data_IF_284034870033
#
_entry.id   IF_284034870033
#
_cell.length_a   1.000
_cell.length_b   1.000
_cell.length_c   1.000
_cell.angle_alpha   90.00
_cell.angle_beta   90.00
_cell.angle_gamma   90.00
#
_symmetry.space_group_name_H-M   'P 1'
#
loop_
_entity.id
_entity.type
_entity.pdbx_description
1 polymer ?
#
# COMPACT_ATOMS: atom_id res chain seq x y z
N UNK A 1 62.91 20.03 -60.48
CA UNK A 1 62.44 20.19 -59.03
C UNK A 1 60.45 19.71 -59.36
N UNK A 2 59.95 18.37 -59.73
CA UNK A 2 58.49 18.13 -59.77
C UNK A 2 58.36 17.81 -58.39
N UNK A 3 57.08 18.63 -57.88
CA UNK A 3 56.45 18.50 -56.66
C UNK A 3 55.23 17.75 -56.84
N UNK A 4 55.18 16.47 -57.03
CA UNK A 4 53.81 15.93 -56.94
C UNK A 4 52.56 15.95 -55.65
N UNK A 5 51.59 16.46 -55.73
CA UNK A 5 50.64 16.87 -55.35
C UNK A 5 49.73 15.53 -54.66
N UNK A 6 49.90 15.03 -53.91
CA UNK A 6 48.94 13.80 -53.52
C UNK A 6 47.47 13.88 -52.92
N UNK A 7 46.83 13.77 -53.90
CA UNK A 7 45.36 14.73 -53.38
C UNK A 7 44.78 13.16 -52.57
N UNK A 8 44.29 13.22 -51.30
CA UNK A 8 43.48 12.38 -50.10
C UNK A 8 42.50 12.95 -50.46
N UNK A 9 41.79 11.69 -51.04
CA UNK A 9 40.06 11.66 -51.06
C UNK A 9 39.33 11.00 -49.91
N UNK A 10 38.82 11.57 -49.14
CA UNK A 10 38.50 11.15 -47.72
C UNK A 10 36.98 10.92 -48.06
N UNK A 11 36.49 9.55 -48.10
CA UNK A 11 34.97 9.28 -48.35
C UNK A 11 34.47 9.77 -47.22
N UNK A 12 33.20 10.43 -47.57
CA UNK A 12 31.98 11.62 -46.23
C UNK A 12 31.82 9.73 -45.54
N UNK A 13 31.24 9.19 -44.92
CA UNK A 13 30.52 8.60 -44.14
C UNK A 13 29.38 9.27 -43.87
N UNK A 14 28.29 9.27 -44.52
CA UNK A 14 26.93 10.04 -44.16
C UNK A 14 26.25 8.93 -42.84
N UNK A 15 26.56 9.68 -41.89
CA UNK A 15 25.95 8.41 -40.85
C UNK A 15 24.47 8.89 -40.58
N UNK A 16 23.53 8.11 -41.11
CA UNK A 16 22.23 7.80 -40.89
C UNK A 16 21.64 7.63 -39.62
N UNK A 17 21.68 8.89 -38.17
CA UNK A 17 21.11 8.08 -37.67
C UNK A 17 19.36 7.36 -37.50
N UNK A 18 19.46 5.89 -37.09
CA UNK A 18 18.27 5.21 -36.81
C UNK A 18 18.25 5.60 -35.55
N UNK A 19 16.96 6.17 -35.42
CA UNK A 19 16.27 6.10 -33.97
C UNK A 19 16.33 4.92 -33.66
N UNK A 20 17.08 4.34 -32.53
CA UNK A 20 17.18 3.30 -31.76
C UNK A 20 15.77 2.93 -30.84
N UNK A 21 14.66 2.62 -31.47
CA UNK A 21 13.47 2.08 -31.04
C UNK A 21 14.22 1.30 -29.76
N UNK A 22 13.81 1.83 -28.26
CA UNK A 22 14.36 0.84 -27.17
C UNK A 22 14.02 -0.76 -27.40
N UNK A 23 14.95 -1.90 -27.69
CA UNK A 23 14.38 -2.93 -27.51
C UNK A 23 14.03 -3.23 -26.21
N UNK A 24 13.22 -4.15 -26.06
CA UNK A 24 12.71 -4.75 -24.87
C UNK A 24 13.68 -5.41 -24.30
N UNK A 25 14.30 -5.61 -22.58
CA UNK A 25 15.29 -5.93 -21.87
C UNK A 25 15.46 -7.46 -22.29
N UNK A 26 16.32 -7.96 -22.53
CA UNK A 26 16.72 -9.36 -22.88
C UNK A 26 15.53 -10.48 -22.04
N UNK A 27 15.63 -9.70 -20.58
CA UNK A 27 14.57 -10.69 -19.50
C UNK A 27 12.96 -10.37 -20.09
N UNK A 28 12.70 -9.40 -20.33
CA UNK A 28 11.20 -9.67 -20.94
C UNK A 28 11.15 -10.12 -22.79
N UNK A 29 12.18 -9.98 -23.14
CA UNK A 29 12.11 -11.05 -24.21
C UNK A 29 12.27 -12.46 -24.13
N UNK A 30 12.56 -12.91 -23.01
CA UNK A 30 12.70 -14.62 -22.76
C UNK A 30 11.06 -14.76 -21.46
N UNK A 31 10.63 -13.93 -20.77
CA UNK A 31 9.41 -14.11 -20.20
C UNK A 31 8.71 -13.89 -21.34
N UNK A 32 8.17 -13.17 -22.55
CA UNK A 32 7.51 -13.85 -23.51
C UNK A 32 7.44 -14.89 -24.26
N UNK A 33 8.95 -14.74 -24.61
CA UNK A 33 9.54 -16.84 -24.87
C UNK A 33 8.55 -17.57 -24.86
N UNK A 34 9.12 -17.91 -23.34
CA UNK A 34 8.37 -18.53 -22.30
C UNK A 34 6.62 -18.94 -21.93
N UNK A 35 6.45 -17.69 -22.24
CA UNK A 35 4.78 -17.29 -22.25
C UNK A 35 4.23 -17.81 -23.99
N UNK A 36 5.12 -18.05 -24.62
CA UNK A 36 3.97 -18.57 -26.11
C UNK A 36 4.75 -19.90 -25.92
N UNK A 37 5.71 -20.67 -25.42
CA UNK A 37 6.40 -22.16 -25.43
C UNK A 37 5.37 -22.60 -24.93
N UNK A 38 4.64 -22.08 -23.31
CA UNK A 38 4.06 -23.18 -22.14
C UNK A 38 2.49 -22.91 -22.68
N UNK A 39 2.53 -23.94 -24.00
CA UNK A 39 0.77 -24.35 -23.79
C UNK A 39 0.77 -25.75 -22.80
N UNK A 40 1.49 -26.05 -22.12
CA UNK A 40 1.94 -26.63 -21.01
C UNK A 40 1.27 -26.54 -19.25
N UNK A 41 0.16 -26.87 -19.36
CA UNK A 41 -0.07 -27.44 -18.01
C UNK A 41 0.73 -26.60 -16.88
N UNK A 42 1.09 -25.65 -16.02
CA UNK A 42 1.35 -25.30 -15.55
C UNK A 42 1.11 -25.59 -13.91
N UNK A 43 2.26 -26.72 -12.81
CA UNK A 43 1.02 -27.37 -12.03
C UNK A 43 2.37 -27.19 -11.07
N UNK A 44 2.01 -27.44 -9.98
CA UNK A 44 3.06 -27.38 -8.84
C UNK A 44 4.77 -27.30 -9.06
N UNK A 45 4.44 -28.26 -9.78
CA UNK A 45 6.20 -28.04 -10.21
C UNK A 45 6.92 -27.07 -10.64
N UNK A 46 6.24 -26.97 -12.02
CA UNK A 46 6.35 -25.70 -12.60
C UNK A 46 6.77 -24.11 -11.85
N UNK A 47 6.23 -24.06 -11.07
CA UNK A 47 5.43 -23.22 -10.23
C UNK A 47 6.62 -23.21 -8.89
N UNK A 48 6.70 -24.15 -8.70
CA UNK A 48 8.46 -24.56 -7.22
C UNK A 48 9.76 -24.06 -8.64
N UNK A 49 9.61 -24.89 -10.05
CA UNK A 49 10.92 -23.74 -10.57
C UNK A 49 10.47 -22.57 -10.64
N UNK A 50 10.12 -21.84 -10.98
CA UNK A 50 9.85 -20.71 -11.00
C UNK A 50 9.98 -19.65 -9.90
N UNK A 51 10.28 -20.38 -8.17
CA UNK A 51 10.52 -19.83 -7.46
C UNK A 51 9.29 -19.05 -6.62
N UNK A 52 8.14 -18.48 -7.56
CA UNK A 52 7.04 -17.89 -7.54
C UNK A 52 5.54 -17.91 -7.30
N UNK A 53 4.95 -18.00 -6.34
CA UNK A 53 3.74 -18.18 -6.52
C UNK A 53 2.45 -16.78 -7.02
N UNK A 54 2.33 -16.87 -8.28
CA UNK A 54 1.64 -15.97 -8.71
C UNK A 54 -0.28 -16.07 -8.35
N UNK A 55 -0.45 -15.22 -7.32
CA UNK A 55 -2.22 -15.40 -6.31
C UNK A 55 -2.14 -14.06 -6.78
N UNK A 56 -3.74 -14.57 -7.54
CA UNK A 56 -4.76 -12.92 -7.90
C UNK A 56 -5.79 -13.28 -6.53
N UNK A 57 -6.51 -11.83 -6.21
CA UNK A 57 -7.19 -11.64 -5.62
C UNK A 57 -7.83 -10.25 -5.65
N UNK A 58 -8.89 -9.85 -4.59
CA UNK A 58 -10.08 -8.57 -4.63
C UNK A 58 -9.62 -8.22 -3.63
N UNK A 59 -8.61 -6.61 -3.66
CA UNK A 59 -8.62 -5.47 -2.82
C UNK A 59 -9.31 -5.62 -1.77
N UNK A 60 -9.12 -5.88 -0.26
CA UNK A 60 -10.10 -5.57 0.53
C UNK A 60 -9.86 -6.13 1.90
N UNK A 61 -10.52 -6.05 3.34
CA UNK A 61 -9.62 -6.28 4.42
C UNK A 61 -9.55 -7.09 5.02
N UNK A 62 -10.02 -8.51 4.64
CA UNK A 62 -10.32 -9.57 4.90
C UNK A 62 -9.26 -10.21 3.66
N UNK A 63 -9.07 -10.18 2.25
CA UNK A 63 -8.43 -10.44 1.53
C UNK A 63 -7.10 -10.15 1.12
N UNK A 64 -7.22 -9.20 0.41
CA UNK A 64 -5.52 -8.23 0.79
C UNK A 64 -5.61 -7.04 0.21
N UNK A 65 -4.61 -6.42 1.13
CA UNK A 65 -4.47 -4.44 0.80
C UNK A 65 -3.09 -4.50 1.33
N UNK A 66 -2.12 -3.26 0.59
CA UNK A 66 -0.68 -3.07 1.17
C UNK A 66 -0.79 -2.19 2.68
N UNK A 67 0.06 -2.47 3.36
CA UNK A 67 0.00 -1.73 4.24
C UNK A 67 1.04 -1.00 4.60
N UNK A 68 1.98 0.23 4.18
CA UNK A 68 3.14 0.69 4.24
C UNK A 68 4.23 -0.18 3.50
N UNK A 69 3.68 -0.95 2.38
CA UNK A 69 4.66 -2.00 1.94
C UNK A 69 4.82 -3.56 2.22
N UNK A 70 3.93 -3.51 2.97
CA UNK A 70 3.80 -4.89 3.73
C UNK A 70 2.15 -5.24 3.65
N UNK A 71 1.84 -6.70 2.70
CA UNK A 71 0.87 -7.14 1.82
C UNK A 71 0.21 -7.81 3.72
N UNK A 72 -1.04 -7.17 3.60
CA UNK A 72 -2.09 -7.72 5.19
C UNK A 72 -3.26 -8.62 4.26
N UNK A 73 -4.12 -8.76 4.94
CA UNK A 73 -5.33 -9.52 4.63
C UNK A 73 -5.07 -11.13 5.18
N UNK A 74 -6.60 -11.78 5.75
CA UNK A 74 -6.57 -13.36 5.67
C UNK A 74 -5.78 -13.86 4.72
N UNK A 75 -6.52 -13.71 3.58
CA UNK A 75 -6.48 -15.06 2.94
C UNK A 75 -5.01 -14.72 1.88
N UNK A 76 -4.24 -13.08 1.67
CA UNK A 76 -2.93 -12.97 1.70
C UNK A 76 -1.81 -13.97 2.41
N UNK A 77 -1.67 -13.70 4.13
CA UNK A 77 -1.50 -14.38 5.15
C UNK A 77 -1.67 -16.18 5.03
N UNK A 78 -2.90 -16.50 4.44
CA UNK A 78 -2.63 -17.77 3.82
C UNK A 78 -2.14 -18.06 2.72
N UNK A 79 -2.00 -17.76 1.63
CA UNK A 79 -1.08 -17.30 0.51
C UNK A 79 0.55 -17.44 0.65
N UNK A 80 0.28 -16.43 1.81
CA UNK A 80 1.97 -16.59 2.17
C UNK A 80 2.51 -17.73 2.84
N UNK A 81 1.79 -18.35 3.62
CA UNK A 81 2.24 -19.57 4.77
C UNK A 81 2.35 -20.77 3.57
N UNK A 82 1.13 -20.90 2.98
CA UNK A 82 1.27 -21.71 1.75
C UNK A 82 2.55 -21.84 0.95
N UNK A 83 2.90 -20.22 0.03
CA UNK A 83 4.09 -20.39 -0.72
C UNK A 83 5.31 -20.71 0.25
N UNK A 84 5.36 -19.90 1.51
CA UNK A 84 6.34 -20.29 2.17
C UNK A 84 6.73 -21.62 2.94
N UNK A 85 5.57 -22.92 3.21
CA UNK A 85 6.04 -23.88 3.21
C UNK A 85 6.39 -24.60 1.75
N UNK A 86 6.12 -24.19 0.85
CA UNK A 86 7.01 -24.75 -0.38
C UNK A 86 8.10 -24.27 -0.92
N UNK A 87 8.62 -23.19 -0.26
CA UNK A 87 9.72 -22.50 -0.35
C UNK A 87 9.65 -21.20 -1.36
N UNK A 88 8.86 -21.23 -1.83
CA UNK A 88 8.21 -20.22 -2.99
C UNK A 88 7.98 -18.82 -2.55
N UNK A 89 8.03 -17.29 -3.55
CA UNK A 89 8.00 -16.57 -2.78
C UNK A 89 6.54 -15.76 -3.38
N UNK A 90 5.42 -15.22 -2.87
CA UNK A 90 4.33 -14.86 -3.32
C UNK A 90 4.27 -13.80 -4.23
N UNK A 91 3.26 -13.25 -5.53
CA UNK A 91 3.35 -12.38 -6.10
C UNK A 91 2.08 -12.21 -5.99
N UNK A 92 1.18 -11.11 -5.37
CA UNK A 92 0.10 -11.13 -5.61
C UNK A 92 -0.67 -9.77 -6.86
N UNK A 93 -1.52 -10.32 -7.50
CA UNK A 93 -2.36 -9.25 -8.54
C UNK A 93 -4.14 -9.38 -8.16
N UNK A 94 -4.11 -7.76 -8.29
CA UNK A 94 -5.46 -7.55 -8.06
C UNK A 94 -6.41 -7.60 -9.27
N UNK A 95 -7.62 -7.95 -9.05
CA UNK A 95 -8.89 -8.39 -9.93
C UNK A 95 -9.97 -7.40 -9.11
N UNK A 96 -10.98 -6.70 -10.13
CA UNK A 96 -12.04 -5.92 -10.21
C UNK A 96 -12.75 -6.74 -9.29
N UNK A 97 -13.27 -7.61 -9.58
CA UNK A 97 -14.14 -8.36 -9.46
C UNK A 97 -14.08 -9.94 -9.42
N UNK A 98 -14.81 -10.82 -9.27
CA UNK A 98 -14.59 -12.30 -9.44
C UNK A 98 -14.47 -13.02 -10.35
N UNK A 99 -15.23 -12.42 -11.34
CA UNK A 99 -15.69 -12.65 -13.14
C UNK A 99 -13.79 -12.73 -13.24
N UNK A 100 -13.52 -11.27 -13.29
CA UNK A 100 -11.56 -10.96 -14.02
C UNK A 100 -10.89 -12.15 -12.34
N UNK A 101 -11.05 -11.89 -11.68
CA UNK A 101 -10.49 -12.80 -10.73
C UNK A 101 -10.46 -14.41 -11.00
N UNK A 102 -11.22 -15.07 -12.19
CA UNK A 102 -11.90 -16.22 -12.52
C UNK A 102 -10.94 -16.26 -13.88
N UNK A 103 -10.93 -15.32 -14.38
CA UNK A 103 -10.64 -15.12 -15.78
C UNK A 103 -8.97 -15.21 -15.67
N UNK A 104 -8.22 -14.34 -14.97
CA UNK A 104 -6.87 -14.52 -14.68
C UNK A 104 -6.43 -15.69 -14.02
N UNK A 105 -6.78 -16.66 -13.58
CA UNK A 105 -6.72 -18.29 -13.25
C UNK A 105 -6.91 -18.56 -14.42
N UNK A 106 -7.65 -18.52 -14.90
CA UNK A 106 -7.73 -19.20 -16.17
C UNK A 106 -7.25 -19.19 -18.00
N UNK A 107 -6.47 -17.97 -17.63
CA UNK A 107 -5.85 -17.43 -18.57
C UNK A 107 -3.96 -18.13 -18.41
N UNK A 108 -4.02 -17.76 -17.16
CA UNK A 108 -2.57 -18.53 -16.56
C UNK A 108 -1.81 -17.52 -16.33
N UNK A 109 -2.78 -15.83 -16.07
CA UNK A 109 -1.82 -15.08 -15.55
C UNK A 109 -1.90 -15.15 -13.83
N UNK A 110 -2.66 -16.05 -13.59
CA UNK A 110 -2.28 -15.79 -12.19
C UNK A 110 -2.43 -17.91 -11.77
N UNK A 111 -1.76 -18.05 -10.58
CA UNK A 111 -1.91 -19.86 -10.46
C UNK A 111 -2.98 -20.10 -9.95
N UNK A 112 -3.09 -19.31 -8.64
CA UNK A 112 -4.73 -19.55 -7.76
C UNK A 112 -5.23 -18.21 -7.49
N UNK A 113 -6.69 -18.15 -7.43
CA UNK A 113 -6.97 -17.00 -6.57
C UNK A 113 -8.02 -17.56 -5.63
N UNK A 114 -7.00 -16.58 -4.80
CA UNK A 114 -7.02 -16.06 -3.09
C UNK A 114 -8.45 -15.81 -2.80
N UNK A 115 -9.56 -16.05 -3.38
CA UNK A 115 -10.78 -15.87 -2.71
C UNK A 115 -11.71 -17.08 -2.56
N UNK A 116 -12.72 -16.97 -1.10
CA UNK A 116 -13.52 -17.99 -1.08
C UNK A 116 -14.68 -17.89 -2.02
N UNK A 117 -14.98 -18.56 -2.70
CA UNK A 117 -15.87 -18.81 -4.06
C UNK A 117 -16.68 -19.61 -3.98
N UNK A 118 -17.91 -19.60 -4.13
CA UNK A 118 -18.64 -21.10 -4.15
C UNK A 118 -18.27 -21.90 -5.35
N UNK A 119 -17.85 -22.84 -4.67
CA UNK A 119 -17.84 -24.17 -5.42
C UNK A 119 -18.32 -24.31 -6.86
N UNK A 120 -19.66 -24.17 -6.98
CA UNK A 120 -20.37 -24.09 -8.32
C UNK A 120 -19.85 -23.59 -9.35
N UNK A 121 -19.69 -21.90 -9.08
CA UNK A 121 -19.22 -20.83 -9.80
C UNK A 121 -17.67 -21.33 -10.20
N UNK A 122 -16.76 -21.91 -9.38
CA UNK A 122 -15.53 -22.39 -9.95
C UNK A 122 -15.79 -23.34 -10.81
N UNK A 123 -17.02 -23.93 -10.95
CA UNK A 123 -16.82 -25.32 -11.75
C UNK A 123 -17.64 -24.92 -12.81
N UNK A 124 -18.51 -23.89 -13.16
CA UNK A 124 -18.94 -23.26 -13.94
C UNK A 124 -17.84 -22.44 -14.83
N UNK A 125 -16.85 -21.82 -14.26
CA UNK A 125 -16.04 -21.07 -14.79
C UNK A 125 -14.88 -21.99 -15.95
N UNK A 126 -15.07 -23.11 -15.36
CA UNK A 126 -14.00 -24.22 -15.93
C UNK A 126 -12.98 -24.03 -14.95
N UNK A 127 -12.99 -24.26 -13.50
CA UNK A 127 -11.61 -24.27 -13.04
C UNK A 127 -11.98 -25.38 -11.61
N UNK A 128 -11.13 -25.40 -11.37
CA UNK A 128 -10.96 -26.21 -10.04
C UNK A 128 -11.12 -26.06 -8.35
N UNK A 129 -11.49 -26.65 -7.60
CA UNK A 129 -11.64 -25.83 -6.53
C UNK A 129 -10.26 -26.85 -5.46
N UNK A 130 -10.05 -25.78 -4.89
CA UNK A 130 -8.82 -25.72 -4.22
C UNK A 130 -8.41 -26.66 -2.45
N UNK A 131 -9.88 -26.88 -1.90
CA UNK A 131 -10.12 -27.43 -0.53
C UNK A 131 -9.85 -26.02 0.20
N UNK A 132 -9.33 -24.86 0.26
CA UNK A 132 -8.68 -23.77 1.04
C UNK A 132 -10.11 -23.24 1.33
N UNK A 133 -10.82 -23.38 2.13
CA UNK A 133 -12.12 -22.83 2.91
C UNK A 133 -13.35 -23.06 4.20
N UNK A 134 -14.33 -22.11 4.29
CA UNK A 134 -14.69 -22.49 5.22
C UNK A 134 -15.97 -23.58 5.03
N UNK A 135 -15.29 -24.72 5.44
CA UNK A 135 -16.24 -26.39 5.59
C UNK A 135 -17.82 -25.88 5.58
N UNK A 136 -18.39 -24.58 6.02
CA UNK A 136 -19.71 -24.47 6.38
C UNK A 136 -20.47 -23.64 4.89
N UNK A 137 -19.47 -23.02 4.15
CA UNK A 137 -19.88 -22.00 3.55
C UNK A 137 -19.85 -22.81 2.11
N UNK A 138 -19.84 -24.10 1.47
CA UNK A 138 -19.24 -24.41 -0.22
C UNK A 138 -18.19 -23.52 -0.68
N UNK A 139 -17.02 -23.00 -0.18
CA UNK A 139 -16.40 -22.24 -0.90
C UNK A 139 -14.83 -22.29 -0.63
N UNK A 140 -14.06 -22.84 -2.03
CA UNK A 140 -12.59 -22.52 -2.01
C UNK A 140 -12.12 -21.65 -2.41
N UNK A 141 -10.74 -21.69 -2.76
CA UNK A 141 -9.78 -21.07 -3.59
C UNK A 141 -9.77 -21.89 -5.10
N UNK A 142 -9.98 -20.90 -6.22
CA UNK A 142 -9.64 -21.57 -7.50
C UNK A 142 -8.51 -21.86 -8.31
N UNK A 143 -8.02 -22.72 -8.67
CA UNK A 143 -7.02 -23.42 -9.77
C UNK A 143 -7.42 -23.72 -11.00
N UNK A 144 -6.35 -23.48 -11.64
CA UNK A 144 -6.62 -23.82 -13.15
C UNK A 144 -6.56 -25.63 -13.30
N UNK A 145 -7.75 -25.94 -14.14
CA UNK A 145 -7.98 -27.34 -14.54
C UNK A 145 -7.42 -27.89 -15.73
N UNK A 146 -6.45 -28.71 -15.74
CA UNK A 146 -5.98 -29.49 -14.60
C UNK A 146 -4.50 -29.66 -14.28
N UNK A 147 -4.74 -28.52 -12.86
CA UNK A 147 -3.83 -28.21 -11.66
C UNK A 147 -3.80 -29.42 -10.75
N UNK A 148 -3.22 -30.10 -10.67
CA UNK A 148 -4.05 -31.72 -9.60
C UNK A 148 -3.07 -31.72 -8.92
N UNK A 149 -1.71 -31.27 -8.99
CA UNK A 149 -1.00 -31.03 -7.54
C UNK A 149 -0.93 -30.16 -6.82
N UNK A 150 -1.32 -29.08 -7.66
CA UNK A 150 -1.20 -27.53 -6.96
C UNK A 150 -2.61 -27.86 -6.01
N UNK A 151 -3.34 -28.45 -6.32
CA UNK A 151 -4.87 -28.44 -5.97
C UNK A 151 -4.99 -29.61 -4.66
N UNK A 152 -3.95 -30.74 -4.86
CA UNK A 152 -3.69 -31.85 -3.82
C UNK A 152 -2.92 -31.11 -2.52
N UNK A 153 -1.54 -30.29 -3.43
CA UNK A 153 -0.97 -29.99 -1.95
C UNK A 153 -1.78 -28.68 -1.20
N UNK A 154 -2.73 -27.52 -1.52
CA UNK A 154 -3.47 -26.93 -1.10
C UNK A 154 -4.56 -27.46 0.10
N UNK A 155 -5.24 -28.41 -0.42
CA UNK A 155 -5.86 -29.58 0.37
C UNK A 155 -5.64 -30.47 1.69
N UNK A 156 -3.95 -31.07 1.15
CA UNK A 156 -3.51 -31.64 2.04
C UNK A 156 -2.71 -30.57 3.45
N UNK A 157 -2.05 -29.28 2.68
CA UNK A 157 -1.54 -28.12 3.93
C UNK A 157 -2.90 -27.71 4.32
N UNK A 158 -3.97 -27.12 4.09
CA UNK A 158 -5.21 -26.70 4.41
C UNK A 158 -5.98 -27.43 5.82
N UNK A 159 -5.87 -26.69 6.84
CA UNK A 159 -6.94 -27.31 7.99
C UNK A 159 -6.94 -26.44 8.83
N UNK A 160 -7.81 -26.46 10.31
CA UNK A 160 -8.36 -25.63 11.26
C UNK A 160 -7.06 -25.25 11.85
N UNK A 161 -6.29 -25.53 12.22
CA UNK A 161 -5.24 -25.56 12.63
C UNK A 161 -3.94 -24.15 11.68
N UNK A 162 -4.41 -24.77 10.29
CA UNK A 162 -3.62 -23.49 9.74
C UNK A 162 -4.49 -21.96 9.77
N UNK A 163 -5.90 -22.12 9.42
CA UNK A 163 -6.60 -21.18 9.77
C UNK A 163 -6.56 -20.03 10.90
N UNK A 164 -6.50 -21.00 12.08
CA UNK A 164 -6.32 -20.72 12.98
C UNK A 164 -5.13 -19.76 13.22
N UNK A 165 -3.56 -20.52 12.76
CA UNK A 165 -2.32 -19.35 12.92
C UNK A 165 -2.46 -18.55 12.01
N UNK A 166 -3.07 -18.31 10.83
CA UNK A 166 -3.18 -17.61 9.98
C UNK A 166 -3.81 -16.25 10.50
N UNK A 167 -5.35 -16.56 11.22
CA UNK A 167 -5.79 -15.79 11.79
C UNK A 167 -5.24 -14.99 13.19
N UNK A 168 -4.73 -15.71 13.79
CA UNK A 168 -3.75 -15.70 14.96
C UNK A 168 -2.80 -14.22 14.62
N UNK A 169 -1.92 -14.66 13.83
CA UNK A 169 -0.56 -13.55 13.25
C UNK A 169 -1.31 -12.74 12.61
N UNK A 170 -2.49 -12.23 11.69
CA UNK A 170 -3.41 -11.39 11.14
C UNK A 170 -3.53 -10.53 11.99
N UNK A 171 -4.45 -10.66 13.12
CA UNK A 171 -4.99 -10.52 14.49
C UNK A 171 -3.53 -9.98 15.35
N UNK A 172 -2.39 -10.21 15.48
CA UNK A 172 -1.13 -10.07 15.88
C UNK A 172 -0.15 -9.03 14.80
N UNK A 173 -0.28 -8.69 13.64
CA UNK A 173 -0.58 -7.67 12.78
C UNK A 173 -1.18 -6.54 12.98
N UNK A 174 -2.28 -6.48 12.97
CA UNK A 174 -3.17 -5.70 12.75
C UNK A 174 -2.96 -4.54 14.49
N UNK A 175 -2.72 -5.54 15.64
CA UNK A 175 -2.17 -4.95 16.83
C UNK A 175 -1.01 -3.97 16.76
N UNK A 176 -0.23 -5.04 15.95
CA UNK A 176 1.06 -4.20 16.18
C UNK A 176 0.83 -2.60 15.01
N UNK A 177 0.39 -2.89 14.30
CA UNK A 177 -0.17 -1.66 13.63
C UNK A 177 -0.32 -0.13 14.33
N UNK A 178 -1.17 -0.67 15.82
CA UNK A 178 -1.57 0.10 16.98
C UNK A 178 -0.66 0.55 17.55
N UNK A 179 0.35 -0.19 18.06
CA UNK A 179 1.50 -0.17 18.52
C UNK A 179 2.53 0.35 18.42
N UNK A 180 2.79 1.63 17.95
CA UNK A 180 4.33 2.21 18.19
C UNK A 180 5.10 1.73 18.88
N UNK A 181 5.50 1.21 19.33
CA UNK A 181 6.53 1.36 20.84
C UNK A 181 7.43 2.11 20.60
N UNK A 182 6.96 3.63 20.98
CA UNK A 182 7.99 5.20 21.14
C UNK A 182 8.30 5.26 22.62
N UNK A 183 9.47 4.93 22.11
CA UNK A 183 10.59 5.47 23.39
C UNK A 183 10.26 6.57 23.23
N UNK A 184 9.98 7.81 24.13
CA UNK A 184 9.36 8.68 23.90
C UNK A 184 10.35 9.83 24.47
N UNK A 185 11.32 10.39 23.01
CA UNK A 185 12.43 11.28 23.69
C UNK A 185 11.76 12.17 23.93
N UNK A 186 11.79 13.70 24.88
CA UNK A 186 11.56 14.96 25.04
C UNK A 186 11.36 15.62 24.08
N UNK A 187 10.01 16.36 23.80
CA UNK A 187 9.20 16.85 22.60
C UNK A 187 10.30 18.23 22.32
N UNK A 188 11.01 18.62 23.01
CA UNK A 188 12.01 19.58 22.95
C UNK A 188 13.21 19.01 23.86
N UNK A 189 14.06 19.28 23.51
CA UNK A 189 15.34 19.46 24.75
C UNK A 189 15.95 20.82 25.16
N UNK A 190 15.59 21.51 24.41
CA UNK A 190 15.38 23.50 24.99
C UNK A 190 14.74 24.48 24.54
N UNK A 191 13.03 24.09 24.70
CA UNK A 191 11.84 25.28 24.17
C UNK A 191 12.94 26.32 24.34
N UNK A 192 13.27 27.22 25.31
CA UNK A 192 14.04 28.35 25.13
C UNK A 192 14.87 28.77 24.10
N UNK A 193 15.62 27.47 23.88
CA UNK A 193 16.70 27.88 22.66
C UNK A 193 16.35 27.38 21.37
N UNK A 194 15.08 26.64 21.27
CA UNK A 194 14.37 26.25 20.24
C UNK A 194 15.18 25.16 19.86
N UNK A 195 15.82 24.40 20.89
CA UNK A 195 16.26 22.85 20.37
C UNK A 195 15.45 22.11 20.04
N UNK A 196 14.80 21.22 19.35
CA UNK A 196 13.57 20.18 19.37
C UNK A 196 14.63 18.92 19.55
N UNK A 197 15.60 18.73 18.85
CA UNK A 197 16.33 17.43 18.97
C UNK A 197 17.68 17.80 18.88
N UNK A 198 18.58 16.21 19.20
CA UNK A 198 19.81 16.21 18.68
C UNK A 198 19.62 16.15 17.09
N UNK A 199 19.03 16.42 16.39
CA UNK A 199 19.35 15.71 15.52
C UNK A 199 18.51 16.55 14.16
N UNK A 200 18.32 18.13 14.75
CA UNK A 200 18.20 19.30 14.16
C UNK A 200 19.31 19.86 13.11
N UNK A 201 20.23 19.19 13.27
CA UNK A 201 21.39 19.90 11.93
C UNK A 201 21.31 19.18 10.94
N UNK A 202 20.58 18.10 10.62
CA UNK A 202 20.42 17.40 9.70
C UNK A 202 19.15 17.11 9.08
N UNK A 203 18.14 18.02 9.76
CA UNK A 203 16.92 18.54 9.34
C UNK A 203 17.17 19.97 8.87
N UNK A 204 17.89 20.01 9.56
CA UNK A 204 18.10 21.45 8.43
C UNK A 204 18.74 21.28 7.24
N UNK A 205 19.31 20.86 7.42
CA UNK A 205 20.18 20.09 6.00
C UNK A 205 19.13 19.52 4.88
N UNK A 206 18.00 18.84 5.75
CA UNK A 206 17.49 18.08 4.89
C UNK A 206 16.29 19.08 4.18
N UNK A 207 16.20 20.21 4.71
CA UNK A 207 15.65 21.46 4.65
C UNK A 207 16.02 22.25 3.15
N UNK A 208 17.43 21.95 2.84
CA UNK A 208 18.01 22.62 1.99
C UNK A 208 17.15 21.50 0.93
N UNK A 209 17.17 20.13 0.84
CA UNK A 209 16.88 18.88 -0.52
C UNK A 209 15.35 19.35 -0.80
N UNK A 210 14.48 19.52 0.45
CA UNK A 210 13.13 19.20 0.04
C UNK A 210 12.56 20.75 0.36
N UNK A 211 13.46 21.89 -0.02
CA UNK A 211 12.37 23.25 0.16
C UNK A 211 11.29 23.31 0.95
N UNK A 212 11.08 22.47 2.64
CA UNK A 212 10.41 22.51 3.86
C UNK A 212 10.95 23.21 4.69
N UNK A 213 10.17 23.72 5.35
CA UNK A 213 10.97 24.20 7.21
C UNK A 213 11.33 22.73 7.70
N UNK A 214 12.72 23.47 8.12
CA UNK A 214 13.33 21.85 8.95
C UNK A 214 12.46 21.83 10.36
N UNK A 215 11.63 22.42 10.83
CA UNK A 215 10.32 22.23 11.67
C UNK A 215 9.66 21.05 11.32
N UNK A 216 9.10 20.94 10.17
CA UNK A 216 8.51 20.11 9.53
C UNK A 216 8.40 18.84 9.77
N UNK A 217 10.45 19.02 8.84
CA UNK A 217 10.87 17.84 9.07
C UNK A 217 10.96 16.94 10.42
N UNK A 218 11.32 17.83 11.46
CA UNK A 218 11.37 17.48 12.56
C UNK A 218 9.73 17.06 13.02
N UNK A 219 8.77 17.38 12.64
CA UNK A 219 7.40 17.12 13.42
C UNK A 219 7.09 15.72 13.09
N UNK A 220 7.71 15.66 11.42
CA UNK A 220 7.84 14.11 10.74
C UNK A 220 8.43 13.31 11.28
N UNK A 221 9.85 13.31 11.40
CA UNK A 221 10.52 12.70 12.33
C UNK A 221 10.14 12.15 13.32
N UNK A 222 9.62 12.96 14.19
CA UNK A 222 9.26 12.41 15.61
C UNK A 222 7.77 11.37 15.30
N UNK A 223 6.92 12.09 14.42
CA UNK A 223 5.93 11.23 14.19
C UNK A 223 5.98 10.04 14.02
N UNK A 224 7.25 9.41 13.22
CA UNK A 224 7.57 8.26 12.47
C UNK A 224 8.24 7.37 13.64
N UNK A 225 9.57 8.21 14.50
CA UNK A 225 9.97 7.43 15.34
C UNK A 225 10.13 7.88 17.04
N UNK A 226 9.34 8.96 17.36
CA UNK A 226 9.70 9.80 18.14
C UNK A 226 11.11 9.96 18.56
N UNK A 227 12.03 10.35 17.39
CA UNK A 227 13.51 10.60 16.95
C UNK A 227 14.11 9.42 17.40
N UNK A 228 14.28 8.46 17.74
CA UNK A 228 14.85 6.80 17.71
C UNK A 228 15.08 6.63 16.46
N UNK A 229 16.70 6.84 16.49
CA UNK A 229 17.49 6.08 15.26
C UNK A 229 17.38 4.79 15.01
N UNK A 230 16.74 3.69 16.01
CA UNK A 230 17.05 2.27 16.40
C UNK A 230 15.41 1.66 15.94
N UNK A 231 14.64 2.78 15.59
CA UNK A 231 13.16 2.63 16.24
C UNK A 231 13.03 1.58 14.79
N UNK A 232 12.05 -0.14 14.77
CA UNK A 232 11.93 -0.42 13.86
C UNK A 232 10.62 -1.17 13.79
N UNK A 233 9.77 -0.44 12.82
CA UNK A 233 8.01 -1.49 12.77
C UNK A 233 8.13 -2.97 12.63
N UNK A 234 7.07 -3.35 13.01
CA UNK A 234 6.65 -4.95 12.42
C UNK A 234 6.90 -4.90 10.99
N UNK A 235 6.70 -4.08 10.03
CA UNK A 235 6.54 -3.76 8.56
C UNK A 235 7.74 -3.89 8.14
N UNK A 236 9.43 -4.08 9.09
CA UNK A 236 9.99 -3.28 8.60
C UNK A 236 10.81 -2.25 8.35
N UNK A 237 9.56 -0.88 8.78
CA UNK A 237 10.39 0.21 8.67
C UNK A 237 11.66 0.88 9.49
N UNK A 238 12.80 1.06 9.06
CA UNK A 238 13.89 1.70 9.76
C UNK A 238 14.25 3.12 9.85
N UNK A 239 14.74 3.09 11.22
CA UNK A 239 15.74 4.58 11.57
C UNK A 239 14.26 5.86 11.83
N UNK A 240 15.11 7.07 11.59
CA UNK A 240 14.46 8.19 12.29
C UNK A 240 13.30 8.50 11.27
N UNK A 241 13.15 8.19 10.23
CA UNK A 241 12.30 8.59 9.20
C UNK A 241 11.68 7.65 9.00
N UNK A 242 11.77 6.19 9.48
CA UNK A 242 10.92 5.12 9.03
C UNK A 242 11.01 4.32 7.77
N UNK A 243 12.21 4.77 6.75
CA UNK A 243 12.36 4.04 5.88
C UNK A 243 11.82 2.48 5.60
N UNK A 244 11.10 2.35 4.31
CA UNK A 244 11.04 0.83 3.85
C UNK A 244 11.78 0.32 3.39
N UNK A 245 12.32 -0.86 3.47
CA UNK A 245 13.59 -1.94 2.55
C UNK A 245 13.58 -1.88 1.35
N UNK A 246 12.64 -1.71 0.67
CA UNK A 246 12.61 -1.62 -0.61
C UNK A 246 12.64 0.21 -0.85
N UNK A 247 12.38 0.64 -0.51
CA UNK A 247 12.45 2.15 -0.48
C UNK A 247 14.06 2.60 -0.55
N UNK A 248 13.93 2.01 0.74
CA UNK A 248 15.27 2.44 1.12
C UNK A 248 16.62 1.92 0.33
N UNK A 249 16.51 0.82 -0.52
CA UNK A 249 17.21 0.45 -1.86
C UNK A 249 16.98 1.03 -2.77
N UNK A 250 15.56 1.28 -3.39
CA UNK A 250 15.37 2.46 -3.86
C UNK A 250 15.81 3.38 -4.14
N UNK A 251 16.37 4.03 -3.31
CA UNK A 251 16.98 5.67 -2.88
C UNK A 251 18.33 5.09 -2.47
N UNK A 252 19.06 3.77 -3.10
CA UNK A 252 20.57 3.81 -2.95
C UNK A 252 20.95 3.69 -1.42
N UNK A 253 20.42 3.32 -0.39
CA UNK A 253 20.54 2.90 1.04
C UNK A 253 21.17 1.46 1.50
N UNK A 254 21.94 1.53 1.28
CA UNK A 254 22.30 -0.13 2.12
C UNK A 254 21.90 -0.51 3.34
N UNK A 255 21.79 -1.54 3.29
CA UNK A 255 20.77 -2.47 4.73
C UNK A 255 21.38 -2.10 6.43
N UNK A 256 22.59 -2.39 6.14
CA UNK A 256 23.34 -2.33 6.94
C UNK A 256 23.39 -0.15 7.59
N UNK A 257 23.19 0.48 6.43
CA UNK A 257 23.37 1.96 7.13
C UNK A 257 22.08 2.36 7.04
N UNK A 258 20.89 2.27 6.60
CA UNK A 258 19.42 2.78 6.81
C UNK A 258 18.96 3.07 8.55
N UNK A 259 19.81 2.64 9.50
CA UNK A 259 19.79 2.92 10.76
C UNK A 259 20.29 3.89 10.93
N UNK A 260 21.73 4.52 10.09
CA UNK A 260 22.33 5.76 10.36
C UNK A 260 21.37 7.07 10.02
N UNK A 261 21.61 7.95 11.17
CA UNK A 261 20.82 9.36 11.38
C UNK A 261 20.84 9.88 10.34
N UNK A 262 22.16 9.74 9.83
CA UNK A 262 22.39 11.10 8.55
C UNK A 262 21.76 10.44 7.63
N UNK A 263 22.27 9.43 6.89
CA UNK A 263 21.80 8.43 5.92
C UNK A 263 20.35 8.59 5.95
N UNK A 264 19.62 8.21 6.87
CA UNK A 264 18.35 7.76 6.90
C UNK A 264 17.53 9.41 6.49
N UNK A 265 17.60 10.42 7.18
CA UNK A 265 17.62 11.44 7.10
C UNK A 265 17.16 12.35 5.68
N UNK A 266 18.87 12.16 4.93
CA UNK A 266 18.99 12.62 3.74
C UNK A 266 18.36 11.50 2.96
N UNK A 267 18.38 10.04 3.34
CA UNK A 267 17.34 9.74 1.93
C UNK A 267 15.78 9.80 1.96
N UNK A 268 15.44 9.73 3.13
CA UNK A 268 14.02 10.85 3.60
C UNK A 268 13.73 11.85 2.54
N UNK A 269 15.03 12.90 2.54
CA UNK A 269 14.72 14.15 1.92
C UNK A 269 14.70 13.97 0.07
N UNK A 270 15.38 12.65 -0.48
CA UNK A 270 15.13 12.29 -1.29
C UNK A 270 13.78 11.82 -1.81
N UNK A 271 13.28 10.83 -0.60
CA UNK A 271 11.96 10.54 -0.95
C UNK A 271 11.00 11.44 -0.97
N UNK A 272 10.84 12.70 -0.08
CA UNK A 272 10.31 13.90 0.02
C UNK A 272 10.19 14.58 -1.36
N UNK A 273 11.33 15.03 -1.99
CA UNK A 273 11.80 15.52 -3.20
C UNK A 273 11.31 15.11 -4.27
N UNK A 274 11.21 13.09 -4.25
CA UNK A 274 10.69 12.51 -5.26
C UNK A 274 8.97 12.63 -5.04
N UNK A 275 8.39 12.36 -4.30
CA UNK A 275 6.92 12.84 -3.90
C UNK A 275 6.56 14.19 -4.29
N UNK A 276 7.20 14.84 -3.93
CA UNK A 276 6.57 16.38 -4.89
C UNK A 276 7.00 16.78 -5.93
N UNK A 277 7.60 16.25 -7.06
CA UNK A 277 7.89 15.80 -8.08
C UNK A 277 6.57 15.26 -8.90
N UNK A 278 6.04 14.12 -8.04
CA UNK A 278 5.23 13.61 -8.98
C UNK A 278 4.11 13.77 -8.70
N UNK A 279 3.61 14.87 -7.67
CA UNK A 279 2.84 15.66 -7.13
C UNK A 279 2.54 17.27 -7.98
N UNK A 280 3.42 17.19 -8.60
CA UNK A 280 3.33 18.52 -9.44
C UNK A 280 2.39 19.22 -9.87
N UNK A 281 1.17 18.41 -10.14
CA UNK A 281 0.08 19.02 -10.66
C UNK A 281 -0.99 19.87 -9.47
N UNK A 282 -0.39 19.30 -8.63
CA UNK A 282 -1.21 20.25 -7.58
C UNK A 282 -0.67 21.61 -7.15
N UNK A 283 -1.21 22.74 -7.87
CA UNK A 283 -0.13 24.03 -8.04
C UNK A 283 -0.01 24.59 -6.76
N UNK A 284 -0.87 24.56 -5.83
CA UNK A 284 -0.52 25.55 -4.25
C UNK A 284 0.55 24.49 -3.50
N UNK A 285 1.68 24.62 -3.12
CA UNK A 285 2.71 24.31 -2.34
C UNK A 285 2.23 24.23 -1.01
N UNK A 286 1.59 24.58 -0.18
CA UNK A 286 0.73 24.44 0.90
C UNK A 286 0.32 22.85 1.18
N UNK A 287 -1.06 23.20 0.16
CA UNK A 287 -1.72 21.62 -0.08
C UNK A 287 -0.41 20.46 -0.76
N UNK A 288 0.29 20.86 -2.02
CA UNK A 288 0.78 19.86 -1.96
C UNK A 288 1.81 18.77 -0.88
N UNK A 289 2.05 20.02 0.07
CA UNK A 289 3.12 19.53 1.35
C UNK A 289 2.25 18.07 1.81
N UNK A 290 0.93 18.53 2.06
CA UNK A 290 -0.21 17.59 3.10
C UNK A 290 -0.37 16.43 2.07
N UNK A 291 -0.33 16.45 0.75
CA UNK A 291 -0.22 15.11 -0.15
C UNK A 291 0.72 14.68 -0.43
N UNK A 292 2.06 15.23 -0.08
CA UNK A 292 2.97 14.35 0.01
C UNK A 292 3.62 13.94 1.41
N UNK A 293 3.06 14.24 2.18
CA UNK A 293 2.87 13.69 4.16
C UNK A 293 1.99 12.58 3.57
N UNK A 294 0.74 12.65 3.16
CA UNK A 294 -0.11 11.82 2.60
C UNK A 294 0.44 10.17 1.92
N UNK A 295 1.19 10.56 0.99
CA UNK A 295 1.69 9.76 0.09
C UNK A 295 3.35 8.78 0.81
N UNK A 296 4.03 9.83 1.41
CA UNK A 296 5.06 9.12 2.35
C UNK A 296 4.18 7.93 3.02
N UNK A 297 3.32 8.51 3.96
CA UNK A 297 2.66 7.02 5.08
C UNK A 297 1.89 6.43 4.50
N UNK A 298 1.00 6.48 3.59
CA UNK A 298 -0.18 5.72 2.79
C UNK A 298 0.11 4.99 1.28
N UNK A 299 1.28 5.95 0.92
CA UNK A 299 1.69 5.37 -0.81
C UNK A 299 0.82 6.30 -1.54
N UNK A 300 1.63 7.07 -2.62
CA UNK A 300 1.50 7.81 -3.69
C UNK A 300 0.08 7.06 -4.89
N UNK A 301 -0.04 5.61 -4.54
CA UNK A 301 -1.11 5.20 -5.16
C UNK A 301 -2.78 6.01 -4.90
N UNK A 302 -2.73 5.21 -3.52
CA UNK A 302 -3.97 5.66 -2.75
C UNK A 302 -4.36 6.86 -2.53
N UNK A 303 -3.64 7.98 -2.59
CA UNK A 303 -3.45 9.18 -2.68
C UNK A 303 -4.35 10.00 -4.17
N UNK A 304 -3.88 8.92 -5.22
CA UNK A 304 -4.22 9.29 -6.14
C UNK A 304 -5.65 8.65 -6.57
N UNK A 305 -5.70 7.33 -6.15
CA UNK A 305 -7.42 7.14 -5.86
C UNK A 305 -8.54 8.18 -5.16
N UNK A 306 -7.61 8.50 -3.99
CA UNK A 306 -8.79 9.79 -3.47
C UNK A 306 -8.87 11.04 -4.50
N UNK A 307 -7.30 11.23 -4.77
CA UNK A 307 -7.95 12.57 -5.92
C UNK A 307 -9.11 12.01 -6.69
N UNK A 308 -8.98 10.80 -7.26
CA UNK A 308 -9.74 10.47 -8.43
C UNK A 308 -11.29 10.16 -8.03
N UNK A 309 -11.18 10.00 -6.77
CA UNK A 309 -12.53 9.70 -6.16
C UNK A 309 -13.29 11.40 -5.85
N UNK A 310 -12.14 12.33 -5.53
CA UNK A 310 -12.56 13.57 -5.60
C UNK A 310 -13.34 14.32 -6.82
N UNK A 311 -12.26 13.91 -7.52
CA UNK A 311 -12.56 14.33 -8.78
C UNK A 311 -13.98 14.04 -9.70
N UNK A 312 -14.12 12.97 -9.40
CA UNK A 312 -15.61 12.11 -9.85
C UNK A 312 -16.69 12.50 -9.15
N UNK A 313 -16.59 12.92 -7.76
CA UNK A 313 -17.67 13.44 -6.93
C UNK A 313 -17.43 15.11 -7.08
N UNK A 314 -17.26 15.88 -8.21
CA UNK A 314 -17.21 16.98 -8.19
C UNK A 314 -16.90 17.99 -6.75
N UNK A 315 -15.48 17.58 -6.52
CA UNK A 315 -14.80 18.09 -5.62
C UNK A 315 -12.82 18.42 -6.31
N UNK A 316 -12.67 19.43 -5.83
CA UNK A 316 -11.05 19.71 -6.07
C UNK A 316 -10.55 19.04 -5.77
N UNK A 317 -9.71 18.14 -6.93
CA UNK A 317 -8.58 17.20 -6.38
C UNK A 317 -7.40 17.33 -6.07
N UNK A 318 -6.87 18.49 -6.00
CA UNK A 318 -5.91 19.50 -5.44
C UNK A 318 -5.62 20.05 -3.81
N UNK A 319 -7.32 20.01 -3.49
CA UNK A 319 -7.39 20.41 -2.32
C UNK A 319 -7.42 19.57 -0.76
N UNK A 320 -6.70 19.64 -0.28
CA UNK A 320 -6.08 18.89 0.93
C UNK A 320 -7.88 18.34 1.63
N UNK A 321 -8.65 19.14 2.30
CA UNK A 321 -9.55 19.52 2.40
C UNK A 321 -10.76 18.48 1.74
N UNK A 322 -10.82 18.38 0.60
CA UNK A 322 -12.13 18.25 -0.37
C UNK A 322 -11.60 16.50 -0.45
N UNK A 323 -10.01 16.38 -0.49
CA UNK A 323 -9.61 14.50 -0.93
C UNK A 323 -9.39 13.65 0.29
N UNK A 324 -8.83 14.60 1.85
CA UNK A 324 -9.26 13.61 3.04
C UNK A 324 -10.04 12.97 3.45
N UNK A 325 -11.61 13.08 3.24
CA UNK A 325 -12.65 12.44 3.62
C UNK A 325 -12.33 10.89 2.21
N UNK A 326 -11.88 11.56 1.27
CA UNK A 326 -11.98 9.94 0.48
C UNK A 326 -10.69 9.21 0.84
N UNK A 327 -9.62 9.86 0.94
CA UNK A 327 -8.59 8.51 2.26
C UNK A 327 -9.31 8.58 3.25
N UNK A 328 -10.25 8.63 4.29
CA UNK A 328 -10.83 8.20 4.85
C UNK A 328 -11.90 7.02 4.55
N UNK A 329 -12.49 7.39 3.36
CA UNK A 329 -13.81 6.52 2.36
C UNK A 329 -13.18 5.38 1.67
N UNK A 330 -11.69 5.26 1.47
CA UNK A 330 -11.21 3.78 0.86
C UNK A 330 -10.87 2.77 1.78
N UNK A 331 -11.53 3.08 3.18
CA UNK A 331 -11.93 2.07 4.40
C UNK A 331 -13.16 1.11 4.01
N UNK A 332 -14.45 1.95 2.67
CA UNK A 332 -15.56 1.11 2.97
C UNK A 332 -15.17 0.80 1.73
N UNK A 333 -16.51 -0.22 1.44
CA UNK A 333 -16.37 -0.70 -0.27
C UNK A 333 -17.21 0.12 -1.17
N UNK A 334 -17.79 0.77 -0.68
CA UNK A 334 -18.17 1.63 -1.58
C UNK A 334 -17.09 2.84 -2.54
N UNK A 335 -15.78 2.67 -2.08
CA UNK A 335 -15.16 3.77 -2.15
C UNK A 335 -14.02 2.89 -2.75
N UNK A 336 -13.55 2.02 -2.14
CA UNK A 336 -12.43 1.02 -3.00
C UNK A 336 -12.87 -0.26 -3.77
N UNK A 337 -13.84 -0.11 -4.19
CA UNK A 337 -14.06 -0.46 -5.07
C UNK A 337 -14.91 -0.05 -6.66
N UNK A 338 -14.90 1.23 -6.19
CA UNK A 338 -15.40 2.36 -7.46
C UNK A 338 -13.94 2.62 -8.56
N UNK A 339 -14.52 2.01 -9.68
CA UNK A 339 -14.06 1.66 -11.20
C UNK A 339 -12.87 2.67 -11.30
N UNK A 340 -12.94 3.81 -10.88
CA UNK A 340 -11.85 4.84 -10.53
C UNK A 340 -10.66 4.81 -9.57
N UNK A 341 -10.81 3.55 -8.76
CA UNK A 341 -9.83 3.29 -7.83
C UNK A 341 -9.21 1.86 -8.35
N UNK A 342 -7.89 2.16 -8.53
CA UNK A 342 -6.81 1.42 -8.38
C UNK A 342 -5.78 0.32 -8.10
N UNK A 343 -5.66 1.08 -6.85
CA UNK A 343 -4.92 0.37 -5.58
C UNK A 343 -5.45 -0.15 -4.49
N UNK A 344 -7.12 -0.15 -4.53
CA UNK A 344 -8.12 -0.42 -3.67
C UNK A 344 -8.44 -0.03 -2.13
N UNK A 345 -8.35 -0.94 -1.16
CA UNK A 345 -8.59 -0.76 0.32
C UNK A 345 -7.18 0.03 0.59
N UNK A 346 -7.19 1.10 2.21
CA UNK A 346 -6.28 1.18 2.82
C UNK A 346 -6.84 1.76 3.63
N UNK A 347 -5.84 1.59 5.01
CA UNK A 347 -6.49 2.47 6.61
C UNK A 347 -6.12 3.96 6.33
N UNK A 348 -6.91 4.28 5.58
CA UNK A 348 -7.47 5.33 5.77
C UNK A 348 -7.13 6.69 6.51
N UNK A 349 -8.01 6.49 8.03
CA UNK A 349 -7.98 6.98 9.57
C UNK A 349 -6.19 7.39 9.62
N UNK A 350 -5.51 6.24 9.47
CA UNK A 350 -3.80 6.14 9.73
C UNK A 350 -3.39 7.36 8.91
N UNK A 351 -3.85 7.49 7.68
CA UNK A 351 -3.16 8.38 6.95
C UNK A 351 -3.51 9.87 6.94
N UNK A 352 -5.21 10.04 7.13
CA UNK A 352 -5.03 11.00 7.17
C UNK A 352 -5.06 11.78 8.87
N UNK A 353 -5.11 11.10 10.02
CA UNK A 353 -4.41 11.42 11.33
C UNK A 353 -3.25 11.93 11.25
N UNK A 354 -1.94 10.94 10.55
CA UNK A 354 -0.74 11.17 9.80
C UNK A 354 -0.71 12.58 9.66
N UNK A 355 -1.24 13.02 8.82
CA UNK A 355 -0.88 14.30 7.88
C UNK A 355 -1.68 15.00 9.30
N UNK A 356 -2.60 15.16 9.89
CA UNK A 356 -3.42 16.03 10.69
C UNK A 356 -2.11 16.22 11.86
N UNK A 357 -1.40 15.45 12.29
CA UNK A 357 -0.52 15.25 13.57
C UNK A 357 0.55 16.03 12.79
N UNK A 358 1.46 15.58 12.51
CA UNK A 358 2.62 16.06 11.76
C UNK A 358 2.12 17.71 11.82
N UNK A 359 1.02 18.29 11.16
CA UNK A 359 0.82 19.88 11.24
C UNK A 359 0.57 20.48 12.56
N UNK A 360 0.17 19.88 13.20
CA UNK A 360 -0.02 19.95 14.73
C UNK A 360 0.98 20.10 15.57
N UNK A 361 1.87 19.43 15.11
CA UNK A 361 3.12 19.49 15.98
C UNK A 361 3.83 20.52 15.21
N UNK A 362 4.13 20.94 13.73
CA UNK A 362 5.10 21.77 12.99
C UNK A 362 4.58 23.19 13.83
N UNK A 363 3.18 23.17 13.84
CA UNK A 363 2.41 24.51 14.40
C UNK A 363 3.02 24.79 15.57
N UNK A 364 3.00 23.89 16.62
CA UNK A 364 3.54 23.89 18.18
C UNK A 364 4.99 23.75 18.10
N UNK A 365 5.78 23.77 16.93
CA UNK A 365 7.25 23.58 16.86
C UNK A 365 7.37 25.31 16.49
N UNK A 366 6.40 26.49 16.10
CA UNK A 366 5.74 27.56 15.42
C UNK A 366 6.36 27.49 13.62
N UNK A 367 5.85 26.64 13.34
CA UNK A 367 5.44 26.47 11.98
C UNK A 367 4.22 27.22 11.64
N UNK A 368 4.04 28.25 10.71
CA UNK A 368 2.72 28.89 10.24
C UNK A 368 2.06 27.79 9.04
N UNK A 369 0.83 26.77 9.30
CA UNK A 369 0.04 26.69 8.53
C UNK A 369 -1.27 26.84 9.00
N UNK A 370 -2.06 27.61 7.88
CA UNK A 370 -3.59 27.09 8.30
C UNK A 370 -4.52 26.13 8.22
N UNK A 371 -4.67 25.62 9.45
CA UNK A 371 -5.48 23.97 9.14
C UNK A 371 -6.67 24.18 8.66
N UNK A 372 -7.22 23.90 7.65
CA UNK A 372 -8.60 24.31 7.40
C UNK A 372 -8.95 22.80 8.37
N UNK A 373 -10.57 22.76 8.59
CA UNK A 373 -11.33 21.69 9.74
C UNK A 373 -11.72 20.96 8.89
N UNK A 374 -11.07 19.75 9.17
CA UNK A 374 -11.36 18.54 8.01
C UNK A 374 -13.14 17.96 8.06
N UNK A 375 -13.64 18.30 6.72
CA UNK A 375 -14.89 18.27 6.80
C UNK A 375 -15.34 16.58 6.59
N UNK A 376 -16.74 16.50 7.34
CA UNK A 376 -17.42 14.90 7.26
C UNK A 376 -17.49 14.57 5.66
N UNK A 377 -17.31 13.27 6.06
CA UNK A 377 -17.55 12.49 4.76
C UNK A 377 -18.69 13.09 4.10
N UNK A 378 -18.90 13.50 2.65
CA UNK A 378 -19.67 13.88 1.75
C UNK A 378 -20.85 11.95 1.99
N UNK A 379 -21.97 12.38 1.95
CA UNK A 379 -23.04 11.48 1.80
C UNK A 379 -22.88 11.06 0.35
N UNK A 380 -22.88 10.07 0.08
CA UNK A 380 -22.49 9.45 -0.95
C UNK A 380 -24.10 9.78 -2.08
N UNK A 381 -24.54 9.87 -3.10
CA UNK A 381 -25.26 10.46 -3.65
C UNK A 381 -26.57 8.91 -3.33
N UNK A 382 -27.44 8.76 -2.98
CA UNK A 382 -28.39 7.64 -3.14
C UNK A 382 -27.82 7.24 -4.56
N UNK A 383 -27.74 6.13 -4.98
CA UNK A 383 -27.67 5.21 -5.83
C UNK A 383 -29.15 5.18 -6.34
N UNK A 384 -30.00 5.33 -7.19
CA UNK A 384 -30.95 5.03 -7.88
C UNK A 384 -31.59 3.78 -7.50
N UNK A 385 -32.71 3.78 -6.77
CA UNK A 385 -33.27 2.49 -6.53
C UNK A 385 -33.45 2.11 -7.67
N UNK A 386 -33.30 0.33 -7.94
CA UNK A 386 -33.97 0.02 -8.68
C UNK A 386 -35.03 -0.70 -8.54
N UNK A 387 -35.97 -0.46 -9.89
CA UNK A 387 -37.78 -0.50 -9.35
C UNK A 387 -38.01 -1.70 -8.64
N UNK A 388 -38.88 -1.17 -7.33
CA UNK A 388 -39.22 -1.96 -6.56
C UNK A 388 -40.15 -3.30 -7.25
N UNK A 389 -39.88 -4.50 -6.58
CA UNK A 389 -40.58 -5.46 -6.27
C UNK A 389 -41.71 -5.64 -5.59
N UNK A 390 -42.68 -6.44 -5.95
CA UNK A 390 -44.02 -6.10 -5.41
C UNK A 390 -43.88 -7.00 -3.63
N UNK A 391 -44.56 -5.85 -2.84
CA UNK A 391 -44.63 -6.24 -1.00
C UNK A 391 -45.10 -7.72 -1.30
N UNK A 392 -44.74 -7.94 0.15
CA UNK A 392 -45.02 -9.72 0.39
C UNK A 392 -44.74 -9.48 2.16
N UNK A 393 -45.74 -9.05 2.86
CA UNK A 393 -45.93 -9.38 4.04
C UNK A 393 -45.18 -8.96 4.94
N UNK A 394 -45.38 -8.18 6.29
CA UNK A 394 -45.10 -7.64 7.28
C UNK A 394 -44.73 -9.06 8.15
N UNK A 395 -43.58 -9.06 8.70
CA UNK A 395 -42.74 -9.74 10.10
C UNK A 395 -42.10 -8.95 10.77
N UNK A 396 -42.20 -8.37 11.83
CA UNK A 396 -41.66 -7.42 12.55
C UNK A 396 -40.68 -7.96 13.48
N UNK A 397 -39.47 -7.99 12.38
CA UNK A 397 -37.97 -8.57 13.70
C UNK A 397 -36.74 -7.26 14.11
N UNK A 398 -36.53 -7.24 15.15
CA UNK A 398 -35.60 -6.07 15.41
C UNK A 398 -34.22 -6.05 15.40
N UNK A 399 -33.46 -5.30 15.16
CA UNK A 399 -32.15 -5.70 14.76
C UNK A 399 -31.45 -6.33 15.45
N UNK A 400 -30.64 -7.54 15.09
CA UNK A 400 -29.67 -8.33 15.84
C UNK A 400 -28.51 -7.28 15.81
N UNK A 401 -27.89 -6.62 16.86
CA UNK A 401 -26.82 -5.79 17.44
C UNK A 401 -25.61 -6.94 16.91
N UNK A 402 -24.75 -6.20 16.04
CA UNK A 402 -23.82 -6.95 15.59
C UNK A 402 -22.61 -6.48 16.27
N UNK A 403 -21.80 -8.25 16.64
CA UNK A 403 -21.10 -8.27 17.77
C UNK A 403 -19.84 -7.88 18.16
N UNK A 404 -19.48 -7.00 16.89
CA UNK A 404 -18.32 -5.98 16.78
C UNK A 404 -18.28 -4.94 16.55
N UNK A 405 -19.51 -3.72 16.98
CA UNK A 405 -19.15 -2.73 17.26
C UNK A 405 -18.55 -2.55 18.46
N UNK A 406 -17.67 -2.92 19.34
CA UNK A 406 -16.66 -2.57 19.91
C UNK A 406 -16.04 -0.78 19.42
N UNK A 407 -16.95 -0.04 19.87
CA UNK A 407 -16.43 1.21 19.58
C UNK A 407 -15.38 1.96 20.73
N UNK A 408 -14.43 1.72 19.41
CA UNK A 408 -12.59 2.42 20.16
C UNK A 408 -13.22 3.72 20.20
N UNK A 409 -13.35 4.30 21.51
CA UNK A 409 -13.55 5.78 21.52
C UNK A 409 -11.94 6.10 21.63
N UNK A 410 -11.53 7.27 20.60
CA UNK A 410 -10.40 7.88 20.83
C UNK A 410 -10.73 8.83 21.92
N UNK A 411 -10.05 8.60 23.20
CA UNK A 411 -9.70 9.80 23.74
C UNK A 411 -9.23 10.77 23.62
N UNK A 412 -9.91 12.19 23.67
CA UNK A 412 -8.94 13.31 23.50
C UNK A 412 -8.16 13.54 24.96
N UNK A 413 -6.91 14.25 24.88
CA UNK A 413 -6.23 14.76 25.95
C UNK A 413 -7.27 15.58 27.12
N UNK A 414 -8.37 16.81 26.17
CA UNK A 414 -9.75 17.10 26.73
C UNK A 414 -10.32 16.18 27.53
N UNK A 415 -10.64 15.11 27.18
CA UNK A 415 -11.01 14.41 27.72
C UNK A 415 -10.97 13.84 29.47
N UNK A 416 -12.25 14.27 30.33
CA UNK A 416 -12.06 14.15 31.81
C UNK A 416 -11.59 13.01 31.97
N UNK A 417 -11.27 11.65 31.26
CA UNK A 417 -11.02 10.41 32.01
C UNK A 417 -9.78 10.13 31.56
N UNK A 418 -9.21 10.76 30.54
CA UNK A 418 -7.71 10.66 30.21
C UNK A 418 -6.79 11.38 31.68
N UNK A 419 -7.32 11.70 32.43
CA UNK A 419 -6.26 12.54 33.46
C UNK A 419 -6.76 11.53 34.78
N UNK A 420 -7.88 10.53 34.86
CA UNK A 420 -7.96 9.50 35.51
C UNK A 420 -6.73 8.33 35.22
N UNK A 421 -6.11 7.96 34.49
CA UNK A 421 -5.05 6.80 33.68
C UNK A 421 -3.62 7.19 33.99
N UNK A 422 -3.36 8.09 34.48
CA UNK A 422 -1.96 8.55 34.71
C UNK A 422 -1.40 7.55 35.77
N UNK A 423 -0.51 6.91 36.31
CA UNK A 423 0.16 6.23 37.53
C UNK A 423 0.75 7.54 38.48
N UNK A 424 0.61 7.25 39.49
CA UNK A 424 0.91 7.99 41.00
C UNK A 424 2.37 7.63 40.72
#
# INVERSE_FOLDING_TARGET
>A
MKFHLLLLLLPLMWCACKSRTAQPSAMNAAFEREKTAAGGESDLEDIRRSGELIVATISGPETYYDYRGAGMGLQYALADHFAHSEGLKVRMELAKDTTELLDMVKRGEADLAALPIDDRRIADAGLQAAGVNDAKQHTSWAVRAPADELAEALRAWFGPATLAEAQAEEKKRLRQVHEVRRHMQAVFLSRDRGIISVYDPLFKQASATTGWDWKLIAAQCYQESGFDPNARSWAGARGLMQLMPRTATELGVLAEQVNDPQTNVAAAARLIRKLTGQLADVPDANERLKFVLASYNGGLGHVRDAMALARKYGRNPHRWDEVAPYILGLQTPQYYRDPVVKHGYMIGTETAGYVQAILKRWQGYGGSVLLSRSPALPEAPAQNAAPAAPDAGKGSRAPRKNKYSSGVRIMSPDDPEFNQMQPH
#
